data_IF_331915810594
#
_entry.id   IF_331915810594
#
_cell.length_a   1.000
_cell.length_b   1.000
_cell.length_c   1.000
_cell.angle_alpha   90.00
_cell.angle_beta   90.00
_cell.angle_gamma   90.00
#
_symmetry.space_group_name_H-M   'P 1'
#
loop_
_entity.id
_entity.type
_entity.pdbx_description
1 polymer ?
#
# COMPACT_ATOMS: atom_id res chain seq x y z
N UNK A 1 -37.48 45.51 -14.10
CA UNK A 1 -36.17 44.56 -12.75
C UNK A 1 -35.69 43.71 -14.31
N UNK A 2 -34.64 44.22 -14.53
CA UNK A 2 -32.97 44.07 -14.20
C UNK A 2 -32.69 42.99 -14.37
N UNK A 3 -31.78 41.88 -14.63
CA UNK A 3 -30.03 41.85 -14.91
C UNK A 3 -29.69 41.43 -13.39
N UNK A 4 -29.26 40.22 -13.53
CA UNK A 4 -27.96 39.92 -13.79
C UNK A 4 -27.73 38.32 -13.51
N UNK A 5 -27.71 37.29 -14.49
CA UNK A 5 -26.43 36.77 -15.49
C UNK A 5 -25.73 36.16 -13.95
N UNK A 6 -24.72 35.17 -14.83
CA UNK A 6 -23.40 34.95 -14.23
C UNK A 6 -23.09 34.51 -13.02
N UNK A 7 -23.19 32.91 -12.46
CA UNK A 7 -22.05 33.10 -11.72
C UNK A 7 -21.82 31.79 -12.77
N UNK A 8 -20.56 32.02 -13.18
CA UNK A 8 -19.29 31.12 -13.81
C UNK A 8 -18.50 30.53 -12.75
N UNK A 9 -17.77 29.45 -12.88
CA UNK A 9 -16.65 29.13 -12.44
C UNK A 9 -16.77 28.41 -11.73
N UNK A 10 -16.82 27.55 -10.43
CA UNK A 10 -16.14 27.28 -10.21
C UNK A 10 -15.14 26.06 -10.74
N UNK A 11 -14.31 26.14 -11.79
CA UNK A 11 -13.91 25.62 -12.07
C UNK A 11 -12.78 25.97 -10.84
N UNK A 12 -12.49 24.16 -10.31
CA UNK A 12 -11.35 24.16 -9.31
C UNK A 12 -11.80 22.39 -9.20
N UNK A 13 -11.22 21.76 -10.76
CA UNK A 13 -11.00 20.55 -10.44
C UNK A 13 -9.37 20.57 -9.62
N UNK A 14 -9.48 20.35 -8.22
CA UNK A 14 -8.65 20.29 -7.10
C UNK A 14 -7.37 19.68 -7.54
N UNK A 15 -6.41 20.13 -7.98
CA UNK A 15 -5.44 19.65 -9.05
C UNK A 15 -5.19 19.11 -7.75
N UNK A 16 -5.06 17.61 -7.71
CA UNK A 16 -4.58 16.54 -6.70
C UNK A 16 -2.80 16.46 -7.24
N UNK A 17 -2.51 16.92 -6.24
CA UNK A 17 -0.81 17.36 -6.03
C UNK A 17 -0.39 15.38 -6.09
N UNK A 18 0.54 15.46 -7.16
CA UNK A 18 0.60 14.08 -7.28
C UNK A 18 1.13 13.47 -6.11
N UNK A 19 0.40 12.60 -5.01
CA UNK A 19 0.31 12.22 -3.86
C UNK A 19 2.55 11.51 -4.41
N UNK A 20 3.36 11.94 -3.56
CA UNK A 20 4.75 11.44 -4.26
C UNK A 20 4.81 10.24 -3.32
N UNK A 21 5.25 9.54 -4.03
CA UNK A 21 5.59 7.78 -3.26
C UNK A 21 6.41 8.16 -1.76
N UNK A 22 5.92 8.58 -0.90
CA UNK A 22 6.27 8.68 0.23
C UNK A 22 6.65 7.21 0.90
N UNK A 23 7.92 6.68 1.20
CA UNK A 23 8.19 5.63 1.75
C UNK A 23 8.01 5.81 3.26
N UNK A 24 7.08 4.68 3.67
CA UNK A 24 6.61 4.73 5.22
C UNK A 24 8.10 4.44 5.91
N UNK A 25 8.21 4.95 7.06
CA UNK A 25 9.52 4.57 7.59
C UNK A 25 9.33 3.58 9.11
N UNK A 26 7.64 3.81 9.32
CA UNK A 26 7.41 2.74 10.21
C UNK A 26 5.88 2.40 10.17
N UNK A 27 5.57 1.15 10.46
CA UNK A 27 4.55 0.51 10.20
C UNK A 27 3.99 -0.36 11.58
N UNK A 28 2.84 -0.27 12.05
CA UNK A 28 2.37 -0.60 13.26
C UNK A 28 1.85 -2.50 12.63
N UNK A 29 2.23 -3.51 13.75
CA UNK A 29 1.78 -4.81 13.26
C UNK A 29 0.11 -4.73 14.41
N UNK A 30 -1.25 -4.81 13.02
CA UNK A 30 -2.28 -5.17 13.12
C UNK A 30 -2.60 -6.42 13.46
N UNK A 31 -4.06 -6.46 13.72
CA UNK A 31 -5.03 -7.98 13.79
C UNK A 31 -5.11 -7.87 12.50
N UNK A 32 -4.87 -9.48 12.07
CA UNK A 32 -6.02 -10.01 10.85
C UNK A 32 -6.35 -11.65 11.55
N UNK A 33 -8.03 -12.08 11.08
CA UNK A 33 -8.29 -12.67 11.51
C UNK A 33 -8.19 -13.90 10.19
N UNK A 34 -7.75 -15.41 9.80
CA UNK A 34 -8.04 -16.34 9.51
C UNK A 34 -8.69 -17.66 9.81
N UNK A 35 -10.20 -17.57 8.99
CA UNK A 35 -11.69 -18.61 9.30
C UNK A 35 -10.88 -19.63 9.38
N UNK A 36 -10.03 -20.13 8.57
CA UNK A 36 -10.65 -21.70 8.02
C UNK A 36 -8.78 -22.53 7.89
N UNK A 37 -7.80 -22.08 9.09
CA UNK A 37 -6.47 -22.65 9.83
C UNK A 37 -7.34 -23.12 10.97
N UNK A 38 -7.18 -24.53 11.05
CA UNK A 38 -7.24 -25.36 12.23
C UNK A 38 -6.47 -25.13 13.62
N UNK A 39 -5.76 -24.55 13.44
CA UNK A 39 -4.37 -24.13 14.04
C UNK A 39 -5.00 -22.35 15.06
N UNK A 40 -5.59 -21.94 14.63
CA UNK A 40 -6.32 -20.65 14.76
C UNK A 40 -7.73 -20.84 15.27
N UNK A 41 -8.07 -21.24 16.50
CA UNK A 41 -9.62 -21.42 17.25
C UNK A 41 -10.13 -19.89 16.73
N UNK A 42 -10.82 -19.81 15.72
CA UNK A 42 -12.01 -18.50 15.31
C UNK A 42 -11.69 -17.31 15.59
N UNK A 43 -11.10 -16.58 16.73
CA UNK A 43 -10.81 -15.32 17.04
C UNK A 43 -9.51 -15.31 17.49
N UNK A 44 -8.52 -16.17 17.06
CA UNK A 44 -6.87 -16.39 16.64
C UNK A 44 -6.60 -14.96 16.21
N UNK A 45 -5.96 -13.85 17.41
CA UNK A 45 -5.11 -12.55 16.65
C UNK A 45 -3.86 -12.90 15.80
N UNK A 46 -4.00 -12.88 14.13
CA UNK A 46 -2.56 -13.03 13.57
C UNK A 46 -2.39 -11.96 13.15
N UNK A 47 -0.71 -11.79 13.19
CA UNK A 47 -0.08 -10.40 13.49
C UNK A 47 0.02 -10.08 12.12
N UNK A 48 -0.58 -9.04 11.62
CA UNK A 48 -0.65 -8.58 10.08
C UNK A 48 0.30 -7.14 9.48
N UNK A 49 1.56 -7.34 8.43
CA UNK A 49 2.18 -5.99 7.81
C UNK A 49 1.36 -5.65 7.01
N UNK A 50 0.43 -4.43 6.98
CA UNK A 50 0.27 -4.08 5.49
C UNK A 50 1.38 -3.15 4.91
N UNK A 51 1.96 -3.47 3.45
CA UNK A 51 2.81 -2.44 2.86
C UNK A 51 2.14 -1.96 1.72
N UNK A 52 1.59 -1.01 1.37
CA UNK A 52 1.10 -0.51 0.17
C UNK A 52 1.40 1.60 -0.42
N UNK A 53 1.43 1.00 -1.49
CA UNK A 53 1.52 2.35 -2.38
C UNK A 53 2.53 2.82 -3.80
N UNK A 54 2.74 3.62 -4.05
CA UNK A 54 3.36 3.79 -5.36
C UNK A 54 4.99 4.37 -5.02
N UNK A 55 5.25 3.80 -3.77
CA UNK A 55 6.81 3.74 -2.98
C UNK A 55 7.30 2.46 -3.37
N UNK A 56 6.20 1.33 -2.97
CA UNK A 56 6.56 0.20 -3.14
C UNK A 56 6.70 -0.31 -4.63
N UNK A 57 6.19 0.10 -6.28
CA UNK A 57 6.25 0.34 -7.17
C UNK A 57 7.72 1.14 -7.86
N UNK A 58 7.96 2.42 -6.89
CA UNK A 58 9.25 3.03 -7.41
C UNK A 58 10.83 1.91 -6.47
N UNK A 59 9.94 1.21 -6.37
CA UNK A 59 11.44 0.11 -5.49
C UNK A 59 11.27 -0.84 -6.10
N UNK A 60 10.58 -1.13 -7.63
CA UNK A 60 10.42 -2.07 -8.49
C UNK A 60 9.82 -3.53 -7.67
N UNK A 61 8.87 -3.32 -6.81
CA UNK A 61 7.64 -3.94 -6.56
C UNK A 61 6.12 -4.02 -7.21
N UNK A 62 6.10 -4.32 -8.29
CA UNK A 62 5.03 -4.58 -9.31
C UNK A 62 4.29 -5.60 -8.98
N UNK A 63 2.75 -5.07 -9.60
CA UNK A 63 2.06 -6.90 -9.50
C UNK A 63 2.89 -7.55 -10.67
N UNK A 64 2.90 -9.08 -9.88
CA UNK A 64 3.37 -9.84 -10.74
C UNK A 64 4.68 -10.46 -10.02
N UNK A 65 5.20 -9.25 -9.77
CA UNK A 65 7.00 -9.12 -9.29
C UNK A 65 7.16 -10.67 -8.22
N UNK A 66 8.00 -11.31 -8.61
CA UNK A 66 8.21 -12.17 -7.37
C UNK A 66 9.22 -11.41 -6.36
N UNK A 67 8.97 -12.14 -5.11
CA UNK A 67 9.74 -11.21 -3.80
C UNK A 67 10.43 -12.32 -3.25
N UNK A 68 11.18 -12.39 -2.84
CA UNK A 68 12.15 -13.15 -1.99
C UNK A 68 12.32 -12.63 -0.61
N UNK A 69 11.59 -13.32 0.28
CA UNK A 69 11.55 -12.83 1.96
C UNK A 69 12.89 -14.16 2.64
N UNK A 70 13.61 -13.38 3.44
CA UNK A 70 14.66 -13.32 4.84
C UNK A 70 13.89 -13.26 5.68
N UNK A 71 14.00 -13.66 6.82
CA UNK A 71 13.82 -13.44 7.74
C UNK A 71 15.12 -14.05 9.03
N UNK A 72 15.45 -12.91 10.24
CA UNK A 72 16.24 -12.88 11.47
C UNK A 72 15.69 -12.64 12.63
N UNK A 73 16.03 -12.56 13.75
CA UNK A 73 15.19 -12.32 14.85
C UNK A 73 15.11 -10.84 15.08
N UNK A 74 13.50 -10.84 14.87
CA UNK A 74 12.78 -9.10 14.70
C UNK A 74 13.10 -8.73 13.27
N UNK A 75 13.62 -9.30 12.24
CA UNK A 75 13.94 -8.95 11.17
C UNK A 75 13.48 -9.39 9.94
N UNK A 76 12.12 -8.52 9.02
CA UNK A 76 12.17 -8.95 7.85
C UNK A 76 12.37 -8.49 6.58
N UNK A 77 13.20 -8.88 5.84
CA UNK A 77 13.76 -8.58 4.61
C UNK A 77 13.28 -8.73 3.48
N UNK A 78 12.76 -8.17 2.70
CA UNK A 78 11.59 -8.10 1.39
C UNK A 78 12.87 -7.35 0.45
N UNK A 79 12.90 -8.45 -0.63
CA UNK A 79 13.05 -7.92 -2.25
C UNK A 79 13.31 -8.49 -3.33
N UNK A 80 12.96 -7.57 -4.23
CA UNK A 80 12.08 -7.84 -5.68
C UNK A 80 13.09 -8.86 -5.86
N UNK A 81 13.07 -10.30 -6.52
CA UNK A 81 13.91 -11.07 -7.54
C UNK A 81 13.95 -10.35 -8.40
N UNK A 82 15.48 -10.32 -8.65
CA UNK A 82 16.03 -10.05 -10.24
C UNK A 82 14.85 -11.09 -10.92
N UNK A 83 14.53 -9.83 -12.27
CA UNK A 83 13.96 -11.03 -13.23
C UNK A 83 15.45 -11.50 -13.51
N UNK A 84 15.52 -12.64 -13.83
CA UNK A 84 16.28 -13.77 -14.69
C UNK A 84 15.97 -13.32 -16.02
N UNK A 85 16.95 -12.53 -16.54
CA UNK A 85 17.19 -12.02 -18.11
C UNK A 85 17.47 -13.50 -18.79
N UNK A 86 16.07 -14.13 -19.10
CA UNK A 86 16.55 -15.29 -20.15
C UNK A 86 16.35 -15.13 -21.62
#
# INVERSE_FOLDING_TARGET
>A
MSHVADDAALDEAETIKPRRARRPRRCTVGSGSYPSLDRYRGDDEIPTLRLRGLWLEALGFTVGSRVRITTEAGVVTLSVEGESEG
#
